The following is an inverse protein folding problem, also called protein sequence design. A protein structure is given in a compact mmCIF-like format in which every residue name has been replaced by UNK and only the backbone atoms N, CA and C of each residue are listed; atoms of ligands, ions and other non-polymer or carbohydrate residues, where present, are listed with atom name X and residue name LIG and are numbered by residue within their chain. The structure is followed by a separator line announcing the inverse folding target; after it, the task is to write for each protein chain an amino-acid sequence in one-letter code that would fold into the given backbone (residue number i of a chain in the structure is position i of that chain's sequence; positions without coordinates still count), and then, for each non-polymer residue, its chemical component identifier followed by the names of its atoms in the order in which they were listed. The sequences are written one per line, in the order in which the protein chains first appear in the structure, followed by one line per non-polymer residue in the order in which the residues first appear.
data_IF_000037055191
#
_entry.id   IF_000037055191
#
_cell.length_a   1.000
_cell.length_b   1.000
_cell.length_c   1.000
_cell.angle_alpha   90.00
_cell.angle_beta   90.00
_cell.angle_gamma   90.00
#
_symmetry.space_group_name_H-M   'P 1'
#
loop_
_entity.id
_entity.type
_entity.pdbx_description
1 polymer ?
#
# COMPACT_ATOMS: atom_id res chain seq x y z
N UNK A 1 18.23 -20.84 -46.11
CA UNK A 1 17.91 -19.35 -45.57
C UNK A 1 17.01 -18.97 -45.21
N UNK A 2 15.55 -19.45 -45.85
CA UNK A 2 14.36 -18.98 -45.04
C UNK A 2 14.31 -19.69 -43.20
N UNK A 3 14.64 -20.98 -43.48
CA UNK A 3 14.37 -21.62 -41.68
C UNK A 3 15.12 -20.87 -41.00
N UNK A 4 16.47 -20.33 -41.79
CA UNK A 4 17.07 -19.33 -40.81
C UNK A 4 17.05 -18.32 -39.95
N UNK A 5 16.03 -17.45 -41.34
CA UNK A 5 15.45 -16.27 -41.00
C UNK A 5 14.50 -16.58 -39.50
N UNK A 6 13.46 -17.69 -39.82
CA UNK A 6 12.82 -17.89 -38.70
C UNK A 6 13.05 -18.37 -37.46
N UNK A 7 14.28 -18.73 -37.58
CA UNK A 7 14.48 -19.53 -36.25
C UNK A 7 15.66 -17.93 -35.98
N UNK A 8 16.18 -16.79 -36.38
CA UNK A 8 16.26 -15.08 -35.71
C UNK A 8 15.27 -14.54 -35.11
N UNK A 9 14.57 -15.18 -35.98
CA UNK A 9 12.38 -14.06 -35.30
C UNK A 9 12.23 -14.75 -34.29
N UNK A 10 12.26 -15.84 -33.78
CA UNK A 10 11.55 -16.36 -33.44
C UNK A 10 12.73 -16.13 -31.68
N UNK A 11 13.91 -16.51 -32.01
CA UNK A 11 14.78 -15.85 -31.01
C UNK A 11 14.68 -14.48 -30.41
N UNK A 12 14.82 -13.74 -31.77
CA UNK A 12 14.51 -12.09 -31.13
C UNK A 12 13.27 -11.88 -30.25
N UNK A 13 12.12 -12.36 -30.98
CA UNK A 13 10.51 -12.53 -29.81
C UNK A 13 10.76 -13.07 -29.13
N UNK A 14 11.42 -14.34 -28.13
CA UNK A 14 11.60 -14.76 -26.93
C UNK A 14 12.67 -13.88 -26.06
N UNK A 15 13.74 -13.10 -26.79
CA UNK A 15 14.40 -12.30 -26.02
C UNK A 15 13.50 -10.97 -25.58
N UNK A 16 12.19 -10.49 -26.94
CA UNK A 16 11.78 -9.70 -26.06
C UNK A 16 10.61 -9.74 -24.64
N UNK A 17 10.23 -11.27 -24.68
CA UNK A 17 9.33 -11.65 -24.09
C UNK A 17 10.26 -11.90 -22.43
N UNK A 18 11.51 -12.39 -22.64
CA UNK A 18 12.34 -11.96 -21.13
C UNK A 18 12.76 -10.33 -20.89
N UNK A 19 12.61 -9.59 -21.77
CA UNK A 19 13.09 -8.16 -21.26
C UNK A 19 11.76 -7.76 -20.79
N UNK A 20 10.47 -8.16 -21.29
CA UNK A 20 9.46 -7.62 -20.48
C UNK A 20 8.88 -7.98 -19.39
N UNK A 21 9.26 -9.17 -19.51
CA UNK A 21 8.87 -9.59 -17.74
C UNK A 21 9.73 -9.38 -16.69
N UNK A 22 11.00 -8.92 -16.67
CA UNK A 22 12.06 -8.34 -15.94
C UNK A 22 11.70 -7.02 -15.77
N UNK A 23 10.85 -6.25 -17.14
CA UNK A 23 10.28 -4.58 -17.09
C UNK A 23 9.47 -4.60 -15.65
N UNK A 24 8.36 -5.18 -15.95
CA UNK A 24 7.27 -5.20 -15.11
C UNK A 24 7.86 -5.89 -13.85
N UNK A 25 8.44 -6.60 -13.46
CA UNK A 25 9.06 -7.36 -12.72
C UNK A 25 9.53 -6.07 -11.43
N UNK A 26 10.57 -4.75 -11.77
CA UNK A 26 11.00 -4.37 -11.20
C UNK A 26 10.58 -3.07 -11.22
N UNK A 27 8.86 -2.64 -12.07
CA UNK A 27 8.25 -1.72 -11.48
C UNK A 27 7.64 -2.16 -10.43
N UNK A 28 6.77 -3.15 -10.10
CA UNK A 28 5.98 -3.76 -8.80
C UNK A 28 7.28 -3.53 -7.54
N UNK A 29 8.73 -3.21 -7.83
CA UNK A 29 9.64 -3.47 -6.49
C UNK A 29 9.75 -2.03 -5.96
N UNK A 30 9.49 -1.43 -6.84
CA UNK A 30 9.16 0.36 -5.82
C UNK A 30 8.20 1.29 -5.97
N UNK A 31 8.30 1.11 -4.22
CA UNK A 31 7.00 1.44 -3.87
C UNK A 31 6.62 3.21 -4.14
N UNK A 32 6.00 2.74 -4.92
CA UNK A 32 4.65 4.23 -5.73
C UNK A 32 4.87 4.94 -4.56
N UNK A 33 4.98 5.27 -3.75
CA UNK A 33 4.44 6.58 -2.69
C UNK A 33 3.68 5.89 -1.38
N UNK A 34 4.13 7.03 -0.66
CA UNK A 34 4.26 7.15 0.87
C UNK A 34 3.45 8.09 1.35
N UNK A 35 2.24 7.14 2.30
CA UNK A 35 1.00 8.28 2.59
C UNK A 35 1.29 8.37 4.32
N UNK A 36 1.30 9.88 4.99
CA UNK A 36 1.48 10.24 6.11
C UNK A 36 0.45 10.14 7.11
N UNK A 37 0.45 10.11 8.45
CA UNK A 37 -0.76 10.28 9.06
C UNK A 37 -0.68 9.06 10.38
N UNK A 38 -1.83 8.87 11.15
CA UNK A 38 -1.81 8.55 12.67
C UNK A 38 -2.55 7.04 12.37
N UNK A 39 -1.91 6.04 12.93
CA UNK A 39 -2.24 4.59 12.75
C UNK A 39 -3.66 4.53 14.05
N UNK A 40 -4.39 4.31 13.30
CA UNK A 40 -5.51 3.87 14.21
C UNK A 40 -6.11 2.07 14.11
N UNK A 41 -5.85 1.59 15.55
CA UNK A 41 -6.17 -0.08 15.55
C UNK A 41 -7.15 -0.29 16.45
N UNK A 42 -8.31 -0.67 15.82
CA UNK A 42 -9.80 -1.00 16.54
C UNK A 42 -10.41 -1.50 15.50
N UNK A 43 -11.53 -2.66 16.55
CA UNK A 43 -12.37 -3.20 15.85
C UNK A 43 -11.90 -4.35 15.72
N UNK A 44 -10.52 -4.55 15.79
CA UNK A 44 -9.47 -5.77 14.64
C UNK A 44 -8.98 -5.40 13.78
N UNK A 45 -9.40 -4.34 13.08
CA UNK A 45 -8.92 -3.44 11.76
C UNK A 45 -8.15 -2.38 12.06
N UNK A 46 -7.10 -1.75 11.22
CA UNK A 46 -6.22 -1.01 10.76
C UNK A 46 -6.57 0.29 10.29
N UNK A 47 -6.42 1.60 10.44
CA UNK A 47 -6.67 2.75 9.79
C UNK A 47 -5.64 3.88 9.81
N UNK A 48 -5.51 4.74 8.86
CA UNK A 48 -4.58 5.73 8.60
C UNK A 48 -5.55 6.94 8.58
N UNK A 49 -5.15 7.65 9.40
CA UNK A 49 -6.04 9.47 9.43
C UNK A 49 -4.80 9.99 8.42
N UNK A 50 -5.33 10.57 7.57
CA UNK A 50 -4.08 11.38 6.92
C UNK A 50 -4.11 13.08 7.35
N UNK A 51 -5.28 12.94 8.11
CA UNK A 51 -5.07 14.50 8.85
C UNK A 51 -4.54 15.26 9.56
N UNK A 52 -3.67 15.95 9.81
CA UNK A 52 -2.94 16.44 10.36
C UNK A 52 -3.72 16.95 11.90
N UNK A 53 -4.38 17.61 11.90
CA UNK A 53 -4.94 18.14 13.48
C UNK A 53 -5.72 16.84 13.91
N UNK A 54 -5.63 15.83 13.89
CA UNK A 54 -6.11 14.91 14.21
C UNK A 54 -5.74 14.70 15.58
N UNK A 55 -6.89 14.38 16.56
CA UNK A 55 -6.30 14.21 18.02
C UNK A 55 -6.71 12.99 18.37
N UNK A 56 -5.58 12.33 19.28
CA UNK A 56 -5.26 10.92 19.50
C UNK A 56 -6.49 10.57 20.38
N UNK A 57 -6.99 11.41 21.08
CA UNK A 57 -8.37 11.06 22.04
C UNK A 57 -9.61 10.74 21.55
N UNK A 58 -9.21 11.29 20.49
CA UNK A 58 -10.85 11.08 19.68
C UNK A 58 -10.79 9.38 19.12
N UNK A 59 -9.60 8.66 18.93
CA UNK A 59 -9.98 7.32 18.78
C UNK A 59 -10.27 6.50 19.72
N UNK A 60 -10.00 7.15 21.49
CA UNK A 60 -10.66 6.18 21.98
C UNK A 60 -12.16 6.83 22.21
N UNK A 61 -12.61 7.78 22.09
CA UNK A 61 -13.96 8.37 22.43
C UNK A 61 -14.56 7.90 21.04
N UNK A 62 -14.99 8.10 19.73
CA UNK A 62 -15.19 8.08 18.93
C UNK A 62 -15.57 6.81 17.90
N UNK A 63 -16.62 6.10 17.62
CA UNK A 63 -16.56 5.25 16.32
C UNK A 63 -16.00 5.54 15.45
N UNK A 64 -15.41 4.44 14.73
CA UNK A 64 -15.04 4.27 12.91
C UNK A 64 -15.59 5.29 12.10
N UNK A 65 -17.22 5.20 12.62
CA UNK A 65 -18.44 5.75 11.36
C UNK A 65 -17.94 7.24 11.77
N UNK A 66 -18.11 7.53 13.21
CA UNK A 66 -17.96 8.60 13.22
C UNK A 66 -16.27 9.81 13.22
N UNK A 67 -15.29 8.95 13.20
CA UNK A 67 -14.10 8.86 13.34
C UNK A 67 -14.16 9.41 11.49
N UNK A 68 -14.78 8.36 10.40
CA UNK A 68 -15.00 8.48 9.54
C UNK A 68 -15.57 10.05 8.69
N UNK A 69 -16.20 10.28 9.30
CA UNK A 69 -17.25 11.72 8.85
C UNK A 69 -15.98 12.90 9.79
N UNK A 70 -15.43 12.89 10.74
CA UNK A 70 -14.52 13.70 10.90
C UNK A 70 -13.27 13.93 10.08
N UNK A 71 -12.60 12.55 10.10
CA UNK A 71 -11.36 12.53 9.74
C UNK A 71 -11.30 11.81 8.34
N UNK A 72 -10.24 12.37 7.36
CA UNK A 72 -9.81 11.81 5.81
C UNK A 72 -8.98 10.81 6.49
N UNK A 73 -9.56 9.57 6.46
CA UNK A 73 -9.51 7.85 6.82
C UNK A 73 -9.36 6.90 5.38
N UNK A 74 -7.92 6.26 5.73
CA UNK A 74 -7.91 4.95 4.65
C UNK A 74 -7.88 3.46 6.05
N UNK A 75 -8.45 3.01 4.78
CA UNK A 75 -8.51 1.26 5.09
C UNK A 75 -7.12 0.64 5.38
N UNK A 76 -6.26 0.03 6.05
CA UNK A 76 -5.43 -0.94 5.88
C UNK A 76 -5.24 -1.95 5.92
N UNK A 77 -5.07 -2.39 4.44
CA UNK A 77 -4.95 -3.59 4.17
C UNK A 77 -3.76 -4.31 3.91
N UNK A 78 -3.44 -5.23 5.66
CA UNK A 78 -2.15 -5.85 6.14
C UNK A 78 -2.43 -6.90 5.47
N UNK A 79 -0.99 -7.36 5.26
CA UNK A 79 -0.94 -9.37 4.91
C UNK A 79 -0.14 -9.92 6.11
N UNK A 80 -0.07 -9.21 7.34
CA UNK A 80 0.52 -10.30 8.04
C UNK A 80 1.10 -8.98 9.45
N UNK A 81 0.75 -9.59 10.35
CA UNK A 81 0.81 -8.81 11.80
C UNK A 81 2.70 -8.22 12.12
N UNK A 82 3.34 -9.04 11.13
CA UNK A 82 4.92 -8.20 11.69
C UNK A 82 4.83 -6.89 11.01
N UNK A 83 4.24 -6.50 10.05
CA UNK A 83 4.03 -5.21 9.62
C UNK A 83 4.03 -4.06 10.85
N UNK A 84 3.11 -4.50 11.47
CA UNK A 84 2.92 -3.56 12.81
C UNK A 84 3.09 -3.60 14.08
N UNK A 85 4.63 -4.35 13.85
CA UNK A 85 5.29 -4.76 15.03
C UNK A 85 5.99 -3.24 15.95
N UNK A 86 5.49 -3.42 16.96
CA UNK A 86 6.52 -1.82 17.36
C UNK A 86 6.07 -1.39 17.38
N UNK A 87 4.54 -0.79 16.60
CA UNK A 87 3.61 0.60 16.19
C UNK A 87 2.88 0.74 17.52
N UNK A 88 2.14 1.69 17.43
CA UNK A 88 1.59 1.80 19.16
C UNK A 88 0.19 2.82 18.57
N UNK A 89 -1.27 2.47 18.68
CA UNK A 89 -2.42 3.28 18.60
C UNK A 89 -2.01 4.31 18.54
N UNK A 90 -2.65 5.02 17.57
CA UNK A 90 -2.58 6.56 17.70
C UNK A 90 -1.25 7.36 16.88
N UNK A 91 0.20 6.20 16.84
CA UNK A 91 1.72 7.15 16.51
C UNK A 91 0.76 7.27 14.89
N UNK A 92 2.10 8.00 15.20
CA UNK A 92 2.66 8.91 13.45
C UNK A 92 3.42 8.05 12.71
N UNK A 93 2.69 7.96 11.31
CA UNK A 93 3.41 6.68 10.56
C UNK A 93 3.68 7.15 8.89
N UNK A 94 4.79 6.16 8.51
CA UNK A 94 4.89 6.51 7.17
C UNK A 94 4.45 5.08 6.58
N UNK A 95 3.47 5.09 5.48
CA UNK A 95 3.13 3.77 4.97
C UNK A 95 3.11 3.66 3.68
N UNK A 96 4.28 2.53 3.17
CA UNK A 96 4.48 2.30 1.91
C UNK A 96 3.51 1.72 1.31
N UNK A 97 2.45 1.64 0.03
CA UNK A 97 1.64 0.87 -0.22
C UNK A 97 2.40 0.66 -1.85
N UNK A 98 1.05 -0.28 -2.74
CA UNK A 98 1.17 -1.02 -3.69
C UNK A 98 -0.18 -0.05 -4.63
N UNK A 99 -1.34 -0.02 -4.00
CA UNK A 99 -2.38 0.33 -4.42
C UNK A 99 -3.34 0.99 -3.93
N UNK A 100 -3.98 1.45 -4.16
CA UNK A 100 -5.25 2.18 -3.10
C UNK A 100 -6.50 1.76 -4.02
N UNK A 101 -7.54 0.85 -3.50
CA UNK A 101 -8.57 0.29 -4.01
C UNK A 101 -9.77 1.34 -3.71
N UNK A 102 -10.62 1.37 -4.83
CA UNK A 102 -11.58 2.46 -4.55
C UNK A 102 -12.85 1.86 -3.91
N UNK A 103 -12.86 2.59 -2.53
CA UNK A 103 -13.75 2.31 -1.84
C UNK A 103 -13.98 3.46 -0.12
N UNK A 104 -14.95 3.03 0.49
CA UNK A 104 -15.22 3.99 1.42
C UNK A 104 -15.12 3.55 2.85
N UNK A 105 -14.44 3.78 3.93
CA UNK A 105 -12.97 4.84 3.41
C UNK A 105 -12.34 3.98 2.19
N UNK A 106 -11.40 4.35 1.99
CA UNK A 106 -10.55 3.90 0.57
C UNK A 106 -9.42 2.90 1.06
N UNK A 107 -9.39 1.53 0.60
CA UNK A 107 -8.54 0.60 1.16
C UNK A 107 -7.05 0.25 0.54
N UNK A 108 -6.01 0.69 1.08
CA UNK A 108 -4.46 0.81 1.06
C UNK A 108 -3.89 -0.72 1.28
N UNK A 109 -3.81 -1.08 0.63
CA UNK A 109 -2.42 -2.17 0.32
C UNK A 109 -1.03 -2.11 0.88
N UNK A 110 -0.94 -2.34 1.96
CA UNK A 110 0.63 -2.03 2.97
C UNK A 110 1.16 -3.43 2.24
N UNK A 111 2.45 -2.26 1.92
CA UNK A 111 3.54 -2.80 2.00
C UNK A 111 4.75 -3.30 3.23
N UNK A 112 4.88 -1.86 3.59
CA UNK A 112 5.42 -1.24 4.86
C UNK A 112 4.89 -0.20 5.78
N UNK A 113 5.19 -0.45 7.07
CA UNK A 113 4.84 0.75 7.80
C UNK A 113 5.78 0.91 8.68
N UNK A 114 6.74 2.70 9.12
CA UNK A 114 7.33 3.04 9.50
C UNK A 114 6.88 3.97 10.47
N UNK A 115 7.18 4.35 11.78
CA UNK A 115 7.23 4.82 12.60
C UNK A 115 7.74 6.36 12.66
N UNK A 116 7.25 7.27 12.31
CA UNK A 116 7.79 8.93 12.00
C UNK A 116 8.30 9.34 13.19
#
# INVERSE_FOLDING_TARGET
MERSILAIIILSFAALLLFFQEYQTNQSLQPKATLEGFIIMKEGEVYLVEDPDFVQQDADKFTIHELRSKYKMSKLWIKGFSTLKGIKNGQKVKVWYSEILESYPGKVKVLKIEPC
#
